data_IF_524731256930
#
_entry.id   IF_524731256930
#
_cell.length_a   1.000
_cell.length_b   1.000
_cell.length_c   1.000
_cell.angle_alpha   90.00
_cell.angle_beta   90.00
_cell.angle_gamma   90.00
#
_symmetry.space_group_name_H-M   'P 1'
#
loop_
_entity.id
_entity.type
_entity.pdbx_description
1 polymer ?
#
# COMPACT_ATOMS: atom_id res chain seq x y z
N UNK A 1 -18.29 7.61 -5.22
CA UNK A 1 -18.31 6.77 -5.06
C UNK A 1 -17.50 6.80 -3.68
N UNK A 2 -18.73 6.18 -2.46
CA UNK A 2 -18.68 6.10 -1.16
C UNK A 2 -17.57 5.71 -0.78
N UNK A 3 -17.50 4.26 -1.33
CA UNK A 3 -16.48 3.41 -0.96
C UNK A 3 -15.10 3.86 -0.57
N UNK A 4 -14.99 4.81 -1.95
CA UNK A 4 -13.34 5.07 -2.05
C UNK A 4 -12.96 6.38 -1.15
N UNK A 5 -14.16 6.92 -0.81
CA UNK A 5 -14.19 8.09 0.32
C UNK A 5 -13.47 7.51 2.00
N UNK A 6 -14.67 6.68 2.24
CA UNK A 6 -14.73 5.58 3.39
C UNK A 6 -13.49 5.00 3.49
N UNK A 7 -12.89 4.40 2.60
CA UNK A 7 -11.11 4.02 2.66
C UNK A 7 -9.98 4.55 2.70
N UNK A 8 -10.25 5.63 1.92
CA UNK A 8 -9.34 6.91 1.82
C UNK A 8 -9.29 8.00 3.27
N UNK A 9 -10.45 7.86 4.24
CA UNK A 9 -10.69 8.12 5.11
C UNK A 9 -10.24 7.18 6.38
N UNK A 10 -10.69 6.18 6.28
CA UNK A 10 -9.62 4.95 7.02
C UNK A 10 -8.27 4.77 7.15
N UNK A 11 -7.91 5.02 6.13
CA UNK A 11 -6.75 4.72 6.05
C UNK A 11 -5.56 5.94 6.31
N UNK A 12 -5.85 7.18 6.08
CA UNK A 12 -5.52 8.13 6.52
C UNK A 12 -5.54 8.66 7.92
N UNK A 13 -6.65 8.10 8.68
CA UNK A 13 -6.68 8.15 10.23
C UNK A 13 -6.09 7.26 10.84
N UNK A 14 -5.71 5.60 10.20
CA UNK A 14 -4.72 5.14 10.75
C UNK A 14 -3.02 5.37 10.82
N UNK A 15 -2.92 5.59 9.95
CA UNK A 15 -1.52 6.82 9.81
C UNK A 15 -1.15 7.74 10.16
N UNK A 16 -2.51 8.46 10.85
CA UNK A 16 -1.93 9.88 11.48
C UNK A 16 -2.13 9.33 12.78
N UNK A 17 -3.09 8.34 13.68
CA UNK A 17 -2.55 7.08 14.98
C UNK A 17 -1.61 6.91 15.32
N UNK A 18 -0.76 6.25 13.88
CA UNK A 18 0.63 5.55 14.13
C UNK A 18 1.65 6.59 14.18
N UNK A 19 1.74 7.30 13.53
CA UNK A 19 2.78 8.30 13.33
C UNK A 19 3.07 9.25 14.10
N UNK A 20 2.31 9.95 14.59
CA UNK A 20 2.28 10.63 15.87
C UNK A 20 2.79 9.96 17.11
N UNK A 21 2.27 8.93 17.95
CA UNK A 21 3.04 8.29 19.02
C UNK A 21 4.25 7.91 18.33
N UNK A 22 4.35 7.00 17.37
CA UNK A 22 5.54 6.57 17.04
C UNK A 22 6.76 7.38 16.89
N UNK A 23 6.50 8.96 16.54
CA UNK A 23 7.70 9.66 16.01
C UNK A 23 7.81 10.14 17.12
N UNK A 24 7.04 10.08 18.15
CA UNK A 24 7.13 10.52 19.81
C UNK A 24 8.14 10.02 20.46
N UNK A 25 7.60 8.69 20.29
CA UNK A 25 8.60 7.58 21.21
C UNK A 25 10.14 7.79 20.32
N UNK A 26 10.23 7.63 19.35
CA UNK A 26 11.64 7.65 18.64
C UNK A 26 12.68 8.41 19.38
N UNK A 27 11.52 10.08 19.77
CA UNK A 27 12.88 11.25 20.02
C UNK A 27 12.87 11.20 21.49
N UNK A 28 12.00 10.49 21.83
CA UNK A 28 11.56 10.78 23.71
C UNK A 28 12.64 10.00 24.61
N UNK A 29 13.62 9.33 23.81
CA UNK A 29 14.42 8.77 24.69
C UNK A 29 15.94 9.26 24.20
N UNK A 30 16.14 10.71 23.30
CA UNK A 30 17.07 11.10 23.04
C UNK A 30 17.62 12.34 23.53
N UNK A 31 18.96 12.43 24.43
CA UNK A 31 19.16 13.86 24.64
C UNK A 31 18.69 15.21 23.32
N UNK A 32 18.67 16.12 23.74
CA UNK A 32 18.36 17.30 23.20
C UNK A 32 18.90 17.91 21.97
N UNK A 33 20.56 17.47 22.82
CA UNK A 33 21.60 17.66 21.61
C UNK A 33 21.38 17.16 20.26
N UNK A 34 21.02 15.93 20.42
CA UNK A 34 21.02 14.87 18.75
C UNK A 34 19.74 15.08 18.09
N UNK A 35 19.10 15.50 18.82
CA UNK A 35 17.12 15.65 18.25
C UNK A 35 17.51 16.20 16.66
N UNK A 36 18.45 17.09 16.29
CA UNK A 36 18.31 17.39 14.65
C UNK A 36 19.09 16.17 14.03
N UNK A 37 20.19 15.65 14.49
CA UNK A 37 20.78 14.76 13.69
C UNK A 37 19.43 13.55 13.58
N UNK A 38 19.09 13.04 14.65
CA UNK A 38 18.35 12.08 14.61
C UNK A 38 16.78 12.22 13.76
N UNK A 39 16.92 12.93 13.44
CA UNK A 39 15.48 13.96 12.49
C UNK A 39 15.51 13.58 11.31
N UNK A 40 16.69 13.73 10.73
CA UNK A 40 17.33 13.81 9.63
C UNK A 40 17.48 12.28 9.35
N UNK A 41 18.34 11.55 10.40
CA UNK A 41 18.51 10.08 10.11
C UNK A 41 16.73 9.56 10.29
N UNK A 42 16.11 9.96 10.97
CA UNK A 42 13.88 9.04 11.00
C UNK A 42 13.39 9.82 9.47
N UNK A 43 14.01 10.65 8.76
CA UNK A 43 13.43 10.96 7.91
C UNK A 43 13.95 9.96 6.74
N UNK A 44 15.47 10.07 6.84
CA UNK A 44 15.91 9.35 5.69
C UNK A 44 15.49 7.61 5.44
N UNK A 45 15.42 6.78 6.77
CA UNK A 45 15.38 5.46 6.90
C UNK A 45 13.73 5.87 6.54
N UNK A 46 12.91 6.41 7.05
CA UNK A 46 11.44 6.38 6.45
C UNK A 46 11.26 6.22 4.95
N UNK A 47 12.06 7.58 4.44
CA UNK A 47 12.26 7.67 3.12
C UNK A 47 12.42 6.48 1.91
N UNK A 48 13.53 5.94 2.82
CA UNK A 48 13.90 4.56 2.52
C UNK A 48 13.75 3.33 2.30
N UNK A 49 12.79 3.19 3.34
CA UNK A 49 11.70 2.10 3.73
C UNK A 49 10.52 1.77 3.15
N UNK A 50 10.17 3.51 2.72
CA UNK A 50 8.70 3.85 1.99
C UNK A 50 9.26 3.08 0.29
N UNK A 51 10.53 3.97 -0.13
CA UNK A 51 10.67 3.10 -1.59
C UNK A 51 11.17 2.27 -2.06
N UNK A 52 12.06 1.15 -0.72
CA UNK A 52 11.98 -0.35 -0.87
C UNK A 52 10.75 -0.94 -1.22
N UNK A 53 9.21 -0.55 -0.24
CA UNK A 53 8.63 -0.77 -0.45
C UNK A 53 7.54 -0.76 -1.35
N UNK A 54 7.40 0.02 -1.56
CA UNK A 54 7.03 0.96 -3.86
C UNK A 54 7.55 0.10 -4.51
N UNK A 55 8.84 -0.39 -4.50
CA UNK A 55 9.61 -0.95 -5.72
C UNK A 55 9.13 -2.91 -5.71
N UNK A 56 9.16 -3.08 -4.10
CA UNK A 56 8.50 -4.32 -4.06
C UNK A 56 7.15 -4.42 -4.54
N UNK A 57 6.36 -3.69 -4.11
CA UNK A 57 4.46 -4.00 -4.47
C UNK A 57 4.80 -3.50 -6.08
N UNK A 58 5.52 -2.98 -6.17
CA UNK A 58 5.72 -2.33 -8.33
C UNK A 58 6.15 -3.81 -8.94
N UNK A 59 7.08 -4.41 -8.43
CA UNK A 59 7.69 -5.47 -9.05
C UNK A 59 6.56 -6.46 -8.75
N UNK A 60 5.80 -6.98 -8.05
CA UNK A 60 4.86 -7.96 -7.85
C UNK A 60 3.97 -7.52 -8.52
N UNK A 61 3.24 -6.32 -8.89
CA UNK A 61 1.91 -6.19 -9.45
C UNK A 61 2.05 -5.84 -11.21
N UNK A 62 3.47 -5.90 -11.11
CA UNK A 62 3.40 -6.64 -12.96
C UNK A 62 3.47 -7.30 -13.12
N UNK A 63 4.31 -8.23 -12.16
CA UNK A 63 4.68 -9.68 -12.44
C UNK A 63 3.55 -10.57 -12.30
N UNK A 64 2.43 -9.84 -11.59
CA UNK A 64 1.30 -10.62 -11.01
C UNK A 64 0.12 -10.37 -12.12
N UNK A 65 0.68 -9.09 -12.79
CA UNK A 65 -0.22 -9.18 -13.94
C UNK A 65 -0.13 -10.03 -14.81
N UNK A 66 0.91 -10.07 -15.25
CA UNK A 66 1.46 -11.23 -16.34
C UNK A 66 1.40 -12.41 -16.08
N UNK A 67 0.97 -12.68 -14.49
CA UNK A 67 0.86 -14.22 -14.32
C UNK A 67 -0.78 -13.93 -14.93
N UNK A 68 -1.67 -13.67 -14.25
CA UNK A 68 -3.19 -13.10 -14.28
C UNK A 68 -3.29 -13.42 -15.62
N UNK A 69 -2.99 -12.35 -16.59
CA UNK A 69 -3.24 -12.11 -17.58
C UNK A 69 -3.15 -13.41 -18.91
N UNK A 70 -1.69 -14.24 -18.55
CA UNK A 70 -1.51 -15.64 -19.22
C UNK A 70 -3.04 -16.70 -18.73
N UNK A 71 -3.18 -17.01 -17.31
CA UNK A 71 -3.92 -17.40 -16.74
C UNK A 71 -5.34 -16.91 -17.19
N UNK A 72 -5.79 -15.61 -17.54
CA UNK A 72 -7.03 -15.43 -18.21
C UNK A 72 -7.50 -15.70 -19.11
N UNK A 73 -5.95 -15.44 -20.20
CA UNK A 73 -6.07 -15.46 -22.11
C UNK A 73 -6.19 -17.11 -22.02
N UNK A 74 -5.70 -18.00 -21.49
CA UNK A 74 -5.74 -19.51 -21.76
C UNK A 74 -7.16 -19.71 -21.84
N UNK A 75 -8.25 -19.47 -21.59
CA UNK A 75 -9.91 -19.09 -21.26
C UNK A 75 -10.30 -18.41 -22.68
N UNK A 76 -9.66 -17.74 -23.37
CA UNK A 76 -10.20 -17.56 -25.06
C UNK A 76 -9.35 -18.26 -25.43
N UNK A 77 -10.18 -18.78 -26.30
CA UNK A 77 -10.13 -20.40 -26.98
C UNK A 77 -11.24 -20.60 -27.83
N UNK A 78 -11.35 -20.67 -29.24
CA UNK A 78 -12.13 -21.20 -29.80
C UNK A 78 -12.91 -22.14 -28.95
N UNK A 79 -12.72 -23.06 -28.68
CA UNK A 79 -13.06 -24.65 -28.10
C UNK A 79 -13.94 -24.08 -26.66
N UNK A 80 -14.07 -23.16 -26.24
CA UNK A 80 -14.65 -22.22 -25.08
C UNK A 80 -16.27 -21.83 -25.21
N UNK A 81 -17.22 -22.87 -25.16
CA UNK A 81 -18.76 -22.64 -25.54
C UNK A 81 -18.93 -20.80 -24.97
N UNK A 82 -18.33 -20.25 -23.54
CA UNK A 82 -18.80 -19.10 -23.42
C UNK A 82 -17.78 -17.91 -23.79
N UNK A 83 -16.89 -18.40 -24.75
CA UNK A 83 -16.36 -17.23 -25.54
C UNK A 83 -17.19 -16.60 -26.47
N UNK A 84 -17.91 -17.84 -27.29
CA UNK A 84 -18.66 -17.90 -28.55
C UNK A 84 -19.89 -17.08 -27.58
N UNK A 85 -20.63 -16.98 -26.46
CA UNK A 85 -22.06 -16.23 -26.25
C UNK A 85 -21.27 -14.91 -25.80
N UNK A 86 -20.42 -15.00 -25.45
CA UNK A 86 -20.17 -13.42 -24.83
C UNK A 86 -19.06 -12.55 -26.30
N UNK A 87 -18.55 -13.23 -27.18
CA UNK A 87 -17.88 -12.75 -28.28
C UNK A 87 -17.76 -13.98 -29.58
N UNK A 88 -18.81 -14.18 -30.21
CA UNK A 88 -18.25 -15.22 -31.37
C UNK A 88 -17.46 -14.61 -32.60
N UNK A 89 -17.36 -13.29 -32.88
CA UNK A 89 -16.42 -12.80 -33.86
C UNK A 89 -14.74 -12.97 -33.33
N UNK A 90 -14.87 -12.42 -31.67
CA UNK A 90 -13.49 -13.00 -31.42
C UNK A 90 -13.21 -14.29 -31.18
N UNK A 91 -14.60 -15.41 -31.26
CA UNK A 91 -13.97 -17.11 -31.02
C UNK A 91 -13.86 -17.25 -32.62
N UNK A 92 -14.31 -16.74 -33.61
CA UNK A 92 -14.62 -16.91 -35.08
C UNK A 92 -12.96 -16.27 -35.56
N UNK A 93 -12.09 -15.44 -34.75
CA UNK A 93 -11.13 -15.20 -35.06
C UNK A 93 -10.56 -13.89 -35.40
N UNK A 94 -11.18 -13.13 -35.40
CA UNK A 94 -11.30 -11.64 -35.63
C UNK A 94 -10.33 -10.82 -34.98
N UNK A 95 -9.35 -10.46 -35.67
CA UNK A 95 -8.40 -9.56 -34.96
C UNK A 95 -9.06 -8.69 -34.02
N UNK A 96 -10.15 -7.72 -34.31
CA UNK A 96 -10.05 -6.66 -33.89
C UNK A 96 -11.49 -6.83 -32.57
N UNK A 97 -12.11 -8.33 -32.67
CA UNK A 97 -12.51 -8.64 -31.84
C UNK A 97 -11.46 -8.75 -30.52
N UNK A 98 -10.72 -9.90 -30.54
CA UNK A 98 -9.24 -10.45 -29.35
C UNK A 98 -8.77 -9.30 -29.24
N UNK A 99 -8.36 -8.14 -29.79
CA UNK A 99 -7.86 -7.02 -28.91
C UNK A 99 -8.79 -6.22 -28.30
N UNK A 100 -10.02 -6.32 -28.30
CA UNK A 100 -11.12 -6.04 -27.22
C UNK A 100 -11.18 -6.77 -25.83
N UNK A 101 -10.76 -8.21 -26.83
CA UNK A 101 -10.89 -8.95 -25.40
C UNK A 101 -9.75 -8.94 -24.81
N UNK A 102 -8.28 -8.67 -25.42
CA UNK A 102 -7.19 -9.05 -24.77
C UNK A 102 -7.06 -7.50 -23.88
N UNK A 103 -7.91 -6.50 -24.18
CA UNK A 103 -7.75 -5.34 -23.07
C UNK A 103 -8.52 -5.56 -22.17
N UNK A 104 -9.89 -6.25 -22.27
CA UNK A 104 -10.89 -6.75 -21.28
C UNK A 104 -9.86 -7.58 -20.03
N UNK A 105 -9.40 -8.61 -21.04
CA UNK A 105 -8.37 -9.22 -19.94
C UNK A 105 -7.57 -9.18 -19.28
N UNK A 106 -6.53 -8.30 -19.74
CA UNK A 106 -5.50 -7.46 -19.29
C UNK A 106 -6.07 -6.65 -18.41
N UNK A 107 -7.33 -5.53 -18.09
CA UNK A 107 -8.03 -4.79 -16.91
C UNK A 107 -8.64 -5.77 -15.73
N UNK A 108 -8.89 -6.79 -16.16
CA UNK A 108 -9.10 -7.55 -15.29
C UNK A 108 -7.75 -8.68 -13.84
N UNK A 109 -6.52 -8.93 -15.02
CA UNK A 109 -5.64 -8.74 -14.31
C UNK A 109 -4.71 -7.80 -13.53
N UNK A 110 -5.03 -6.43 -14.36
CA UNK A 110 -4.79 -5.60 -13.42
C UNK A 110 -5.36 -5.75 -11.86
N UNK A 111 -6.90 -5.81 -12.11
CA UNK A 111 -8.11 -5.57 -10.46
C UNK A 111 -7.15 -6.61 -9.60
N UNK A 112 -7.11 -7.87 -10.35
CA UNK A 112 -6.74 -9.26 -9.10
C UNK A 112 -5.39 -8.81 -8.29
N UNK A 113 -4.43 -8.38 -9.34
CA UNK A 113 -2.85 -7.87 -8.83
C UNK A 113 -2.96 -6.57 -7.95
N UNK A 114 -3.62 -5.70 -8.29
CA UNK A 114 -3.97 -4.53 -7.10
C UNK A 114 -4.85 -5.31 -5.80
N UNK A 115 -5.62 -6.06 -6.24
CA UNK A 115 -6.31 -6.58 -4.50
C UNK A 115 -5.20 -7.50 -3.61
N UNK A 116 -4.61 -8.46 -5.02
CA UNK A 116 -3.56 -9.22 -3.56
C UNK A 116 -2.65 -7.97 -3.32
N UNK A 117 -2.02 -7.04 -4.19
CA UNK A 117 -0.95 -6.16 -3.57
C UNK A 117 -1.55 -5.74 -1.89
N UNK A 118 -2.70 -5.35 -2.06
CA UNK A 118 -3.44 -4.60 -0.86
C UNK A 118 -3.80 -5.76 0.63
N UNK A 119 -3.61 -7.14 -0.32
CA UNK A 119 -3.72 -8.22 1.12
C UNK A 119 -2.00 -8.17 1.37
N UNK A 120 -0.92 -8.21 0.75
CA UNK A 120 0.11 -8.26 1.07
C UNK A 120 0.53 -7.15 1.82
N UNK A 121 0.03 -5.96 1.91
CA UNK A 121 0.34 -4.61 2.53
C UNK A 121 0.19 -4.94 3.69
N UNK A 122 -1.90 -5.61 3.96
CA UNK A 122 -2.54 -5.83 5.17
C UNK A 122 -1.64 -6.85 5.68
N UNK A 123 -1.36 -7.74 5.77
CA UNK A 123 -0.17 -8.76 6.47
C UNK A 123 1.07 -7.80 6.85
N UNK A 124 1.33 -7.15 5.94
CA UNK A 124 2.82 -6.13 6.51
C UNK A 124 2.47 -5.49 7.96
N UNK A 125 1.16 -4.65 7.19
CA UNK A 125 1.06 -3.58 8.72
C UNK A 125 0.88 -4.85 9.60
N UNK A 126 -0.22 -5.74 9.64
CA UNK A 126 -0.21 -6.54 10.81
C UNK A 126 1.00 -7.31 11.49
N UNK A 127 1.40 -7.94 10.69
CA UNK A 127 3.30 -7.94 11.22
C UNK A 127 4.39 -7.32 11.83
N UNK A 128 3.66 -6.16 11.60
CA UNK A 128 4.69 -4.69 12.18
C UNK A 128 3.76 -4.44 13.55
N UNK A 129 2.62 -4.87 13.97
CA UNK A 129 1.77 -4.64 14.91
C UNK A 129 2.85 -5.60 16.40
N UNK A 130 3.28 -6.58 16.33
CA UNK A 130 3.70 -6.90 17.51
C UNK A 130 5.32 -6.47 17.53
N UNK A 131 5.80 -6.07 16.47
CA UNK A 131 7.35 -4.58 16.89
C UNK A 131 6.99 -3.50 17.93
N UNK A 132 5.81 -3.25 17.98
CA UNK A 132 5.27 -2.16 19.14
C UNK A 132 5.18 -2.50 20.69
N UNK A 133 5.54 -3.58 20.30
CA UNK A 133 5.12 -4.66 22.10
C UNK A 133 6.77 -4.37 22.25
N UNK A 134 7.70 -4.26 21.79
CA UNK A 134 9.51 -4.53 21.75
C UNK A 134 9.28 -2.67 21.98
N UNK A 135 9.03 -1.79 21.54
CA UNK A 135 9.15 -0.36 21.69
C UNK A 135 9.10 -0.26 23.01
N UNK A 136 10.42 0.38 23.75
CA UNK A 136 10.38 0.81 25.13
C UNK A 136 9.46 1.99 25.45
N UNK A 137 8.52 1.73 26.55
CA UNK A 137 8.28 2.83 27.56
C UNK A 137 9.08 3.87 27.05
N UNK A 138 8.77 5.15 26.78
CA UNK A 138 9.43 6.40 27.47
C UNK A 138 9.31 6.76 29.05
N UNK A 139 10.05 6.99 29.56
CA UNK A 139 10.35 7.60 30.48
C UNK A 139 9.73 9.06 30.58
N UNK A 140 7.81 8.89 31.21
CA UNK A 140 7.41 10.19 30.90
C UNK A 140 8.17 11.52 31.14
N UNK A 141 8.65 12.75 30.58
CA UNK A 141 9.09 13.76 30.91
C UNK A 141 7.89 14.42 31.62
N UNK A 142 8.22 15.08 32.66
CA UNK A 142 7.25 15.58 33.70
C UNK A 142 6.73 16.87 32.25
N UNK A 143 5.29 17.05 32.28
CA UNK A 143 4.63 18.01 32.11
C UNK A 143 4.99 19.38 31.71
N UNK A 144 5.64 19.55 31.22
CA UNK A 144 6.39 21.17 31.68
C UNK A 144 5.41 22.65 31.08
N UNK A 145 5.06 22.78 32.06
CA UNK A 145 3.56 23.63 32.13
C UNK A 145 3.49 24.83 30.97
N UNK A 146 2.34 25.25 31.22
CA UNK A 146 2.09 26.35 29.97
C UNK A 146 3.02 27.41 30.15
N UNK A 147 3.21 28.28 28.66
CA UNK A 147 4.06 29.46 28.60
C UNK A 147 2.89 30.27 29.35
N UNK A 148 3.80 30.89 30.44
CA UNK A 148 3.80 31.92 31.27
C UNK A 148 3.72 33.18 29.86
N UNK A 149 2.40 34.00 29.79
CA UNK A 149 2.55 35.06 28.84
C UNK A 149 3.53 36.16 29.72
N UNK A 150 4.47 36.42 28.42
CA UNK A 150 5.25 37.88 29.05
C UNK A 150 4.37 38.67 29.00
N UNK A 151 3.46 39.39 29.46
CA UNK A 151 3.46 40.70 29.40
C UNK A 151 4.34 41.55 30.29
N UNK A 152 4.80 42.20 29.31
CA UNK A 152 5.55 43.58 30.02
C UNK A 152 6.73 44.48 28.88
#
# INVERSE_FOLDING_TARGET
NWLIISSGVIQGLGMGMVFVPLSTVAFATLDVRFRTDATALFSLVRNLGSSIGVSVVTVLMVRNTQINHAELSAFINPFNPNLWAVSPAAAGGDPTALSQVDRMVNLQAMMISYVNDFKILMVMTLLAIPFVFLLRKPKQAPAGGAPAAHMD
#
